data_IF_793344349102
#
_entry.id   IF_793344349102
#
_cell.length_a   1.000
_cell.length_b   1.000
_cell.length_c   1.000
_cell.angle_alpha   90.00
_cell.angle_beta   90.00
_cell.angle_gamma   90.00
#
_symmetry.space_group_name_H-M   'P 1'
#
loop_
_entity.id
_entity.type
_entity.pdbx_description
1 polymer ?
#
# COMPACT_ATOMS: atom_id res chain seq x y z
N UNK A 1 -10.81 -14.63 1.04
CA UNK A 1 -10.07 -14.19 2.43
C UNK A 1 -8.56 -14.01 1.95
N UNK A 2 -7.62 -12.76 1.86
CA UNK A 2 -6.45 -13.17 1.35
C UNK A 2 -6.01 -14.31 2.56
N UNK A 3 -5.28 -15.26 1.97
CA UNK A 3 -4.20 -16.13 3.29
C UNK A 3 -3.63 -15.67 4.00
N UNK A 4 -3.63 -15.79 5.47
CA UNK A 4 -2.64 -14.87 6.29
C UNK A 4 -1.26 -15.55 5.96
N UNK A 5 -0.42 -14.46 5.79
CA UNK A 5 1.12 -15.34 5.57
C UNK A 5 1.73 -15.75 7.18
N UNK A 6 2.15 -17.03 7.30
CA UNK A 6 2.45 -17.62 8.44
C UNK A 6 3.62 -17.75 8.80
N UNK A 7 4.42 -17.85 7.76
CA UNK A 7 6.22 -18.53 7.53
C UNK A 7 6.82 -16.81 7.29
N UNK A 8 8.32 -17.08 8.03
CA UNK A 8 8.83 -16.02 8.52
C UNK A 8 10.46 -16.40 7.69
N UNK A 9 10.64 -15.71 6.72
CA UNK A 9 12.19 -15.94 6.57
C UNK A 9 13.20 -15.18 7.29
N UNK A 10 14.05 -15.39 7.63
CA UNK A 10 15.39 -14.61 8.22
C UNK A 10 16.97 -14.93 7.49
N UNK A 11 17.60 -14.28 6.78
CA UNK A 11 18.69 -14.23 5.88
C UNK A 11 20.13 -13.80 6.74
N UNK A 12 21.43 -13.87 6.97
CA UNK A 12 22.49 -12.97 7.26
C UNK A 12 22.48 -12.89 6.13
N UNK A 13 23.15 -10.80 6.15
CA UNK A 13 23.19 -10.34 4.99
C UNK A 13 24.98 -9.72 5.47
N UNK A 14 25.88 -9.54 4.37
CA UNK A 14 26.66 -8.31 4.68
C UNK A 14 26.08 -7.10 4.78
N UNK A 15 27.15 -6.45 5.18
CA UNK A 15 26.54 -4.68 5.26
C UNK A 15 26.06 -3.97 3.39
N UNK A 16 27.18 -4.54 2.96
CA UNK A 16 26.79 -4.01 1.39
C UNK A 16 25.89 -4.82 0.91
N UNK A 17 25.57 -5.95 0.86
CA UNK A 17 24.17 -6.44 0.54
C UNK A 17 23.16 -5.72 1.37
N UNK A 18 23.11 -5.26 2.63
CA UNK A 18 21.56 -4.62 3.37
C UNK A 18 21.84 -3.64 2.80
N UNK A 19 22.59 -2.60 2.24
CA UNK A 19 23.05 -1.18 1.78
C UNK A 19 21.87 -1.22 0.24
N UNK A 20 22.40 -2.23 -0.63
CA UNK A 20 22.45 -2.75 -1.94
C UNK A 20 20.95 -2.95 -1.67
N UNK A 21 20.28 -3.57 -1.22
CA UNK A 21 18.92 -4.21 -0.68
C UNK A 21 18.10 -3.10 -0.46
N UNK A 22 18.53 -2.06 0.45
CA UNK A 22 17.50 -0.90 0.92
C UNK A 22 17.31 0.24 -0.30
N UNK A 23 18.74 0.33 -1.11
CA UNK A 23 18.60 1.11 -2.17
C UNK A 23 17.66 0.77 -3.37
N UNK A 24 17.61 -0.16 -3.59
CA UNK A 24 16.79 -1.04 -4.83
C UNK A 24 15.49 -0.85 -4.46
N UNK A 25 15.04 -1.40 -3.01
CA UNK A 25 13.96 -0.61 -2.36
C UNK A 25 13.05 0.32 -2.84
N UNK A 26 14.18 1.55 -3.06
CA UNK A 26 13.07 2.44 -3.51
C UNK A 26 12.16 3.19 -2.64
N UNK A 27 12.72 3.07 -1.23
CA UNK A 27 11.60 3.97 -0.06
C UNK A 27 9.97 3.37 0.22
N UNK A 28 9.97 2.14 -0.42
CA UNK A 28 9.01 0.57 -0.23
C UNK A 28 9.88 -0.04 0.98
N UNK A 29 8.97 -0.31 2.34
CA UNK A 29 9.16 -1.52 2.92
C UNK A 29 9.69 -2.96 2.04
N UNK A 30 11.49 -3.51 2.81
CA UNK A 30 11.98 -4.12 2.02
C UNK A 30 11.22 -5.66 1.78
N UNK A 31 10.36 -5.60 2.81
CA UNK A 31 9.66 -7.20 2.62
C UNK A 31 8.74 -7.19 1.45
N UNK A 32 7.92 -5.40 1.75
CA UNK A 32 6.76 -5.67 0.44
C UNK A 32 7.66 -5.67 -1.23
N UNK A 33 8.94 -4.92 -1.23
CA UNK A 33 9.78 -5.12 -2.64
C UNK A 33 10.21 -6.27 -2.56
N UNK A 34 10.66 -7.02 -1.48
CA UNK A 34 11.18 -8.55 -1.78
C UNK A 34 10.16 -9.39 -2.21
N UNK A 35 8.37 -9.56 -2.18
CA UNK A 35 7.37 -10.37 -2.49
C UNK A 35 7.33 -9.59 -3.82
N UNK A 36 7.30 -8.61 -4.30
CA UNK A 36 7.09 -8.22 -5.69
C UNK A 36 7.84 -8.40 -6.35
N UNK A 37 9.28 -8.52 -6.07
CA UNK A 37 10.56 -9.06 -6.94
C UNK A 37 10.63 -10.66 -6.62
N UNK A 38 10.87 -11.62 -5.91
CA UNK A 38 10.95 -12.60 -5.91
C UNK A 38 9.73 -13.39 -6.25
N UNK A 39 8.57 -12.82 -5.92
CA UNK A 39 7.29 -13.95 -6.58
C UNK A 39 6.33 -13.29 -7.47
N UNK A 40 6.72 -12.11 -8.13
CA UNK A 40 5.72 -11.26 -9.18
C UNK A 40 4.74 -10.71 -8.57
N UNK A 41 4.93 -10.51 -7.30
CA UNK A 41 3.70 -9.97 -6.73
C UNK A 41 2.83 -8.39 -7.05
N UNK A 42 1.94 -8.82 -7.73
CA UNK A 42 1.45 -7.06 -8.25
C UNK A 42 0.73 -6.63 -7.11
N UNK A 43 1.89 -5.11 -7.16
CA UNK A 43 1.54 -4.43 -5.65
C UNK A 43 -0.18 -4.44 -5.44
N UNK A 44 -0.61 -4.29 -4.49
CA UNK A 44 -1.65 -4.05 -4.01
C UNK A 44 -2.22 -2.91 -4.47
N UNK A 45 -2.74 -2.27 -5.62
CA UNK A 45 -2.98 -0.90 -5.77
C UNK A 45 -3.38 -0.11 -4.76
N UNK A 46 -2.98 0.67 -3.98
CA UNK A 46 -3.78 1.28 -3.32
C UNK A 46 -4.53 2.16 -4.32
N UNK A 47 -5.33 1.95 -4.25
CA UNK A 47 -6.17 2.98 -5.04
C UNK A 47 -5.76 4.22 -5.23
N UNK A 48 -5.32 4.54 -5.91
CA UNK A 48 -5.25 5.98 -6.68
C UNK A 48 -6.98 6.56 -5.87
N UNK A 49 -7.19 7.42 -4.71
CA UNK A 49 -8.53 7.48 -4.93
C UNK A 49 -8.43 8.63 -5.86
N UNK A 50 -9.52 9.07 -6.84
CA UNK A 50 -9.69 9.73 -7.78
C UNK A 50 -9.64 10.99 -6.52
N UNK A 51 -8.70 12.25 -7.38
CA UNK A 51 -8.66 13.56 -6.90
C UNK A 51 -9.89 13.97 -7.14
N UNK A 52 -10.91 13.70 -5.84
CA UNK A 52 -12.49 14.14 -5.59
C UNK A 52 -12.05 15.48 -4.88
N UNK A 53 -12.21 16.50 -5.21
CA UNK A 53 -12.16 17.62 -4.53
C UNK A 53 -12.77 17.44 -3.44
N UNK A 54 -12.19 18.02 -2.04
CA UNK A 54 -12.94 17.78 -0.87
C UNK A 54 -13.97 18.44 -0.78
N UNK A 55 -14.60 19.71 -1.16
CA UNK A 55 -15.42 20.49 -1.70
C UNK A 55 -16.63 19.94 -2.26
N UNK A 56 -16.10 18.83 -3.30
CA UNK A 56 -17.59 18.09 -3.58
C UNK A 56 -17.82 16.93 -2.36
N UNK A 57 -17.17 16.03 -2.46
CA UNK A 57 -17.98 15.55 -1.09
C UNK A 57 -18.37 16.07 0.29
N UNK A 58 -17.82 17.05 0.63
CA UNK A 58 -18.91 17.66 1.70
C UNK A 58 -20.17 18.46 1.12
N UNK A 59 -20.19 18.84 -0.21
CA UNK A 59 -21.49 18.74 -0.91
C UNK A 59 -22.49 17.71 -1.08
N UNK A 60 -21.92 17.01 -1.70
CA UNK A 60 -22.45 15.29 -1.28
C UNK A 60 -22.78 14.72 0.17
N UNK A 61 -22.07 14.82 0.69
CA UNK A 61 -22.53 14.48 2.26
C UNK A 61 -23.51 15.07 3.21
N UNK A 62 -23.40 17.28 2.69
CA UNK A 62 -24.58 17.82 2.79
C UNK A 62 -25.74 17.63 2.35
N UNK A 63 -26.27 17.04 1.10
CA UNK A 63 -27.22 16.94 0.19
C UNK A 63 -27.52 15.53 1.19
N UNK A 64 -27.06 14.56 1.52
CA UNK A 64 -27.14 13.47 1.67
C UNK A 64 -27.97 13.65 3.35
N UNK A 65 -27.54 14.75 3.87
CA UNK A 65 -27.69 14.85 5.54
C UNK A 65 -29.18 15.88 5.25
N UNK A 66 -29.26 16.56 4.44
CA UNK A 66 -30.87 17.27 4.03
C UNK A 66 -31.84 16.00 3.67
N UNK A 67 -31.62 15.10 2.89
CA UNK A 67 -32.45 13.92 2.51
C UNK A 67 -33.12 13.33 3.98
N UNK A 68 -31.84 13.14 4.67
CA UNK A 68 -32.19 12.28 5.72
C UNK A 68 -32.92 12.87 6.52
N UNK A 69 -33.31 14.13 6.43
CA UNK A 69 -34.25 15.03 7.42
C UNK A 69 -35.31 15.50 6.74
N UNK A 70 -35.82 14.76 5.85
CA UNK A 70 -37.45 14.72 5.26
C UNK A 70 -37.85 13.25 5.04
#
# INVERSE_FOLDING_TARGET
>A
MADKRSKMLTMWVTEDEHRRLLERCDGKQLAAWMRQTCLDEKPARAGKLPSISPALLRQLAGMGNNLNQI
#
